data_IF_164602756087
#
_entry.id   IF_164602756087
#
_cell.length_a   1.000
_cell.length_b   1.000
_cell.length_c   1.000
_cell.angle_alpha   90.00
_cell.angle_beta   90.00
_cell.angle_gamma   90.00
#
_symmetry.space_group_name_H-M   'P 1'
#
loop_
_entity.id
_entity.type
_entity.pdbx_description
1 polymer ?
#
# COMPACT_ATOMS: atom_id res chain seq x y z
N UNK A 1 -17.48 1.96 -9.44
CA UNK A 1 -16.09 2.01 -8.95
C UNK A 1 -15.69 1.52 -7.77
N UNK A 2 -15.45 0.19 -7.16
CA UNK A 2 -15.13 -0.03 -5.57
C UNK A 2 -13.70 -0.03 -6.00
N UNK A 3 -13.10 1.15 -4.91
CA UNK A 3 -11.64 1.33 -4.85
C UNK A 3 -11.55 0.62 -3.48
N UNK A 4 -10.31 -0.54 -3.04
CA UNK A 4 -10.09 -1.20 -1.91
C UNK A 4 -8.27 -1.10 -1.62
N UNK A 5 -8.35 -0.77 -0.49
CA UNK A 5 -6.77 -0.62 -0.66
C UNK A 5 -6.49 -1.94 0.30
N UNK A 6 -4.97 -2.88 -0.57
CA UNK A 6 -4.98 -4.48 -0.04
C UNK A 6 -3.20 -4.23 -0.12
N UNK A 7 -3.01 -4.20 0.99
CA UNK A 7 -1.51 -5.08 0.97
C UNK A 7 -1.10 -6.20 0.54
N UNK A 8 -0.02 -6.15 -0.56
CA UNK A 8 0.21 -7.80 -1.54
C UNK A 8 2.08 -7.50 -0.76
N UNK A 9 2.02 -8.56 0.52
CA UNK A 9 3.27 -8.34 0.71
C UNK A 9 3.94 -9.83 -0.35
N UNK A 10 5.24 -9.44 -0.90
CA UNK A 10 5.94 -10.24 -1.66
C UNK A 10 6.87 -11.56 -1.43
N UNK A 11 6.82 -12.43 -1.99
CA UNK A 11 7.21 -13.60 -2.61
C UNK A 11 8.98 -13.71 -1.97
N UNK A 12 9.40 -14.10 -0.74
CA UNK A 12 10.12 -15.18 -0.14
C UNK A 12 9.78 -16.11 -0.52
N UNK A 13 10.95 -16.65 -1.57
CA UNK A 13 11.48 -18.04 -1.68
C UNK A 13 12.36 -18.41 -0.75
N UNK A 14 11.80 -18.52 0.96
CA UNK A 14 12.42 -19.23 1.94
C UNK A 14 11.73 -20.89 1.26
N UNK A 15 12.91 -21.61 1.62
CA UNK A 15 12.75 -23.24 1.65
C UNK A 15 12.08 -23.16 3.23
N UNK A 16 11.43 -23.45 2.81
CA UNK A 16 10.51 -23.61 4.40
C UNK A 16 11.13 -24.75 5.19
N UNK A 17 11.58 -24.75 6.32
CA UNK A 17 11.89 -26.18 6.97
C UNK A 17 10.91 -26.95 7.34
N UNK A 18 10.94 -28.02 7.19
CA UNK A 18 9.77 -29.38 8.01
C UNK A 18 9.17 -29.02 8.82
N UNK A 19 8.28 -28.82 8.89
CA UNK A 19 6.87 -27.91 9.90
C UNK A 19 6.69 -26.74 9.99
N UNK A 20 7.27 -25.84 8.70
CA UNK A 20 6.57 -24.31 8.54
C UNK A 20 5.08 -24.60 7.72
N UNK A 21 4.66 -25.29 6.79
CA UNK A 21 3.33 -25.53 6.56
C UNK A 21 2.61 -25.42 7.16
N UNK A 22 1.92 -24.58 6.47
CA UNK A 22 0.31 -23.33 6.93
C UNK A 22 -0.92 -25.16 6.68
N UNK A 23 -1.40 -25.64 7.74
CA UNK A 23 -2.19 -26.46 7.33
C UNK A 23 -3.35 -26.01 8.81
N UNK A 24 -4.67 -26.25 8.27
CA UNK A 24 -5.58 -26.47 9.06
C UNK A 24 -5.68 -26.74 10.72
N UNK A 25 -4.83 -27.65 10.73
CA UNK A 25 -4.48 -28.36 12.15
C UNK A 25 -3.56 -27.57 12.99
N UNK A 26 -2.79 -26.66 12.22
CA UNK A 26 -1.58 -26.01 12.75
C UNK A 26 -2.15 -24.68 13.08
N UNK A 27 -3.02 -24.08 12.35
CA UNK A 27 -4.12 -22.73 12.81
C UNK A 27 -4.00 -21.97 14.01
N UNK A 28 -4.53 -22.93 14.67
CA UNK A 28 -3.81 -22.25 16.10
C UNK A 28 -2.88 -21.55 16.65
N UNK A 29 -1.88 -22.48 15.88
CA UNK A 29 -0.47 -21.81 16.41
C UNK A 29 0.28 -20.73 15.25
N UNK A 30 -0.71 -20.70 14.36
CA UNK A 30 -0.15 -19.55 13.51
C UNK A 30 -0.80 -19.01 13.61
N UNK A 31 -2.20 -18.71 14.20
CA UNK A 31 -2.87 -17.31 14.74
C UNK A 31 -2.13 -17.07 15.78
N UNK A 32 -1.39 -17.25 17.41
CA UNK A 32 -0.54 -16.85 18.14
C UNK A 32 0.66 -16.45 17.64
N UNK A 33 1.28 -16.75 16.62
CA UNK A 33 2.87 -17.06 16.57
C UNK A 33 2.85 -16.59 14.91
N UNK A 34 2.35 -15.46 14.08
CA UNK A 34 2.29 -15.48 12.80
C UNK A 34 3.33 -15.46 12.16
N UNK A 35 4.28 -15.29 12.31
CA UNK A 35 5.88 -14.66 12.10
C UNK A 35 6.63 -15.69 12.16
N UNK A 36 6.40 -16.51 13.02
CA UNK A 36 6.98 -17.87 13.12
C UNK A 36 6.82 -19.30 12.03
N UNK A 37 6.04 -18.67 11.02
CA UNK A 37 5.30 -19.44 10.25
C UNK A 37 5.81 -18.89 8.66
N UNK A 38 6.81 -18.99 7.95
CA UNK A 38 7.86 -18.33 6.86
C UNK A 38 6.80 -18.62 5.87
N UNK A 39 6.02 -19.53 5.66
CA UNK A 39 5.30 -19.87 4.51
C UNK A 39 3.74 -18.95 5.01
N UNK A 40 3.66 -18.21 5.44
CA UNK A 40 2.26 -17.03 6.65
C UNK A 40 2.44 -16.11 5.68
N UNK A 41 4.19 -15.69 6.24
CA UNK A 41 4.92 -14.31 4.76
C UNK A 41 4.58 -14.60 3.64
N UNK A 42 4.62 -15.31 3.07
CA UNK A 42 4.58 -15.12 1.49
C UNK A 42 3.75 -15.13 1.38
N UNK A 43 2.68 -14.25 1.37
CA UNK A 43 1.66 -14.25 0.03
C UNK A 43 2.17 -14.01 -1.68
N UNK A 44 1.37 -15.30 -2.33
CA UNK A 44 1.53 -15.42 -3.96
C UNK A 44 0.32 -15.37 -4.36
N UNK A 45 0.85 -14.78 -5.86
CA UNK A 45 -0.70 -14.08 -7.10
C UNK A 45 -1.49 -15.35 -6.98
N UNK A 46 -1.06 -16.34 -7.07
CA UNK A 46 -2.44 -17.42 -6.98
C UNK A 46 -3.45 -17.51 -5.69
N UNK A 47 -3.03 -16.78 -4.42
CA UNK A 47 -3.72 -16.58 -3.26
C UNK A 47 -4.33 -15.10 -3.59
N UNK A 48 -3.87 -14.31 -4.34
CA UNK A 48 -4.48 -13.00 -3.97
C UNK A 48 -5.62 -13.26 -5.44
N UNK A 49 -5.37 -13.87 -6.60
CA UNK A 49 -6.60 -14.35 -7.71
C UNK A 49 -7.85 -14.98 -7.34
N UNK A 50 -7.67 -15.63 -6.59
CA UNK A 50 -8.44 -16.70 -5.79
C UNK A 50 -9.58 -15.53 -5.37
N UNK A 51 -8.81 -14.45 -4.00
CA UNK A 51 -9.33 -14.17 -3.15
C UNK A 51 -9.95 -12.41 -3.73
N UNK A 52 -9.86 -12.38 -5.33
CA UNK A 52 -10.12 -11.09 -5.77
C UNK A 52 -11.50 -11.67 -6.29
N UNK A 53 -11.15 -13.02 -7.06
CA UNK A 53 -12.76 -13.75 -7.24
C UNK A 53 -13.93 -13.16 -6.04
N UNK A 54 -13.36 -13.88 -4.86
CA UNK A 54 -14.41 -13.85 -3.73
C UNK A 54 -15.03 -11.98 -3.45
N UNK A 55 -13.98 -11.11 -4.04
CA UNK A 55 -14.29 -9.91 -3.83
C UNK A 55 -14.40 -9.50 -4.41
N UNK A 56 -14.52 -10.17 -5.60
CA UNK A 56 -15.82 -9.52 -7.00
C UNK A 56 -17.22 -10.14 -6.82
N UNK A 57 -17.12 -10.96 -6.26
CA UNK A 57 -18.75 -11.68 -5.99
C UNK A 57 -19.12 -10.73 -4.94
N UNK A 58 -18.49 -10.38 -4.01
CA UNK A 58 -18.89 -9.53 -2.69
C UNK A 58 -19.56 -8.53 -2.97
N UNK A 59 -18.78 -7.91 -4.18
CA UNK A 59 -18.82 -6.10 -3.95
C UNK A 59 -20.24 -6.22 -5.20
N UNK A 60 -20.28 -7.36 -6.06
CA UNK A 60 -21.28 -7.49 -7.36
C UNK A 60 -21.13 -6.68 -8.33
N UNK A 61 -19.96 -6.45 -8.68
CA UNK A 61 -19.17 -5.87 -9.42
C UNK A 61 -17.77 -6.57 -10.25
N UNK A 62 -17.10 -6.01 -11.24
CA UNK A 62 -16.44 -7.02 -12.20
C UNK A 62 -15.08 -5.87 -12.11
N UNK A 63 -15.47 -4.47 -11.86
CA UNK A 63 -14.48 -3.57 -11.63
C UNK A 63 -13.96 -3.11 -10.76
N UNK A 64 -12.78 -3.45 -9.76
CA UNK A 64 -12.10 -3.38 -8.79
C UNK A 64 -11.24 -2.51 -9.04
N UNK A 65 -10.85 -1.87 -8.39
CA UNK A 65 -9.63 -1.08 -8.26
C UNK A 65 -8.71 -1.25 -7.14
N UNK A 66 -7.51 -1.94 -6.61
CA UNK A 66 -6.46 -2.51 -5.17
C UNK A 66 -6.01 -1.53 -5.63
N UNK A 67 -5.42 -1.18 -4.37
CA UNK A 67 -3.98 -0.20 -3.76
C UNK A 67 -3.39 -1.11 -3.00
N UNK A 68 -1.98 -1.94 -3.80
CA UNK A 68 -0.91 -1.92 -2.73
C UNK A 68 0.30 -1.05 -2.18
N UNK A 69 0.22 -1.22 -1.17
CA UNK A 69 1.03 -0.61 -0.09
C UNK A 69 2.21 -1.37 0.87
N UNK A 70 2.80 -2.20 -0.09
CA UNK A 70 3.87 -2.40 0.50
C UNK A 70 4.69 -2.08 -0.20
N UNK A 71 5.68 -1.95 1.30
CA UNK A 71 6.92 -0.87 1.76
C UNK A 71 7.76 -1.38 0.62
N UNK A 72 9.24 -0.28 0.10
CA UNK A 72 10.33 -1.18 -0.33
C UNK A 72 10.98 -1.98 0.05
N UNK A 73 11.05 -1.76 1.70
CA UNK A 73 11.98 -2.67 2.03
C UNK A 73 11.02 -4.06 2.67
N UNK A 74 10.01 -4.12 2.14
CA UNK A 74 9.36 -5.64 1.99
C UNK A 74 9.05 -6.30 0.56
N UNK A 75 10.01 -5.82 -0.11
CA UNK A 75 10.62 -6.11 -1.90
C UNK A 75 9.28 -5.82 -2.72
N UNK A 76 8.62 -4.78 -3.01
CA UNK A 76 7.40 -4.83 -3.39
C UNK A 76 8.12 -5.02 -5.18
N UNK A 77 6.93 -5.90 -5.48
CA UNK A 77 6.67 -6.89 -6.91
C UNK A 77 5.72 -5.94 -8.24
N UNK A 78 6.39 -5.18 -8.82
CA UNK A 78 5.42 -4.46 -9.87
C UNK A 78 5.08 -5.48 -10.96
N UNK A 79 5.81 -6.42 -11.12
CA UNK A 79 6.04 -7.26 -12.47
C UNK A 79 4.78 -8.20 -12.08
N UNK A 80 4.57 -8.69 -10.69
CA UNK A 80 3.79 -9.46 -10.39
C UNK A 80 2.54 -8.56 -10.70
N UNK A 81 2.56 -7.68 -9.60
CA UNK A 81 1.08 -6.89 -9.57
C UNK A 81 0.50 -6.44 -11.00
N UNK A 82 1.38 -6.74 -12.46
CA UNK A 82 0.99 -6.42 -13.61
C UNK A 82 0.41 -7.51 -14.14
N UNK A 83 1.13 -8.95 -14.06
CA UNK A 83 0.52 -10.10 -14.07
C UNK A 83 -0.61 -10.55 -13.31
N UNK A 84 -1.03 -9.85 -11.85
CA UNK A 84 -2.01 -10.43 -10.89
C UNK A 84 -3.72 -9.30 -12.03
N UNK A 85 -3.55 -8.06 -11.73
CA UNK A 85 -4.00 -6.91 -13.17
C UNK A 85 -4.61 -7.58 -13.93
N UNK A 86 -3.71 -8.18 -15.02
CA UNK A 86 -4.18 -9.10 -16.31
C UNK A 86 -4.86 -10.29 -16.00
N UNK A 87 -4.25 -11.13 -14.93
CA UNK A 87 -5.15 -12.35 -15.13
C UNK A 87 -6.53 -12.39 -14.33
N UNK A 88 -6.76 -10.72 -13.85
CA UNK A 88 -7.43 -10.93 -12.56
C UNK A 88 -8.70 -10.14 -13.41
N UNK A 89 -8.40 -9.19 -13.77
CA UNK A 89 -8.84 -7.87 -14.63
C UNK A 89 -9.44 -6.75 -13.65
N UNK A 90 -8.47 -6.67 -12.39
CA UNK A 90 -9.06 -5.75 -11.85
C UNK A 90 -7.38 -4.63 -11.74
N UNK A 91 -7.80 -3.11 -11.89
CA UNK A 91 -6.87 -2.26 -11.61
C UNK A 91 -6.17 -2.48 -10.51
N UNK A 92 -4.46 -2.05 -10.46
CA UNK A 92 -3.86 -2.34 -9.14
C UNK A 92 -3.13 -0.87 -9.11
N UNK A 93 -3.00 -0.43 -7.87
CA UNK A 93 -1.97 0.63 -7.67
C UNK A 93 -1.10 0.36 -7.04
N UNK A 94 -0.15 1.16 -6.80
CA UNK A 94 0.94 1.04 -5.72
C UNK A 94 1.58 2.38 -5.38
N UNK A 95 1.91 2.46 -4.14
CA UNK A 95 2.59 3.75 -3.07
C UNK A 95 4.11 3.91 -3.78
N UNK A 96 4.47 5.33 -3.60
CA UNK A 96 5.94 5.54 -3.80
C UNK A 96 6.48 5.57 -2.96
N UNK A 97 7.54 5.53 -1.71
CA UNK A 97 8.29 5.70 -0.74
C UNK A 97 9.66 6.15 -1.10
N UNK A 98 10.12 6.62 -0.12
CA UNK A 98 11.49 7.08 -0.54
C UNK A 98 12.17 5.82 0.27
N UNK A 99 13.66 5.06 -0.51
CA UNK A 99 14.04 4.21 0.07
C UNK A 99 14.55 3.67 1.67
N UNK A 100 14.51 3.00 2.34
CA UNK A 100 15.20 3.16 3.89
C UNK A 100 16.83 3.47 3.81
N UNK A 101 17.39 3.24 2.87
CA UNK A 101 18.88 3.71 3.28
C UNK A 101 18.84 5.26 2.92
N UNK A 102 18.33 5.88 2.06
CA UNK A 102 18.15 7.25 1.76
C UNK A 102 17.90 8.02 2.86
N UNK A 103 16.70 7.45 3.60
CA UNK A 103 16.28 8.08 5.14
C UNK A 103 17.87 7.67 6.55
N UNK A 104 18.38 6.88 6.37
CA UNK A 104 19.60 6.60 6.76
C UNK A 104 20.46 7.48 6.83
N UNK A 105 20.53 7.75 5.15
CA UNK A 105 21.86 8.91 4.92
C UNK A 105 21.68 9.91 5.29
N UNK A 106 20.35 10.51 5.05
CA UNK A 106 19.89 11.73 5.45
C UNK A 106 19.65 11.98 7.12
N UNK A 107 19.10 10.77 7.59
CA UNK A 107 18.89 10.92 9.14
C UNK A 107 20.58 11.42 9.71
N UNK A 108 21.77 10.77 9.20
CA UNK A 108 22.94 10.55 9.58
C UNK A 108 23.73 12.31 9.24
N UNK A 109 23.29 13.10 8.10
CA UNK A 109 23.90 14.02 7.85
C UNK A 109 23.03 15.03 8.39
N UNK A 110 21.90 14.89 8.48
CA UNK A 110 21.45 15.61 9.70
C UNK A 110 22.19 16.13 11.05
N UNK A 111 22.20 14.60 11.64
CA UNK A 111 22.86 14.76 12.71
C UNK A 111 23.92 15.42 13.13
N UNK A 112 25.00 14.94 11.72
CA UNK A 112 26.51 15.93 11.59
C UNK A 112 26.06 17.57 11.40
N UNK A 113 25.26 17.55 10.51
CA UNK A 113 24.83 19.19 10.82
C UNK A 113 24.38 19.71 12.12
N UNK A 114 23.87 19.34 12.97
CA UNK A 114 23.49 19.82 14.28
C UNK A 114 24.18 19.50 15.00
N UNK A 115 25.15 19.20 15.02
CA UNK A 115 26.52 19.34 15.98
C UNK A 115 27.08 20.84 16.39
N UNK A 116 27.73 21.06 17.47
CA UNK A 116 28.11 22.39 17.51
C UNK A 116 29.42 22.92 16.60
N UNK A 117 28.89 23.10 15.75
CA UNK A 117 29.86 23.73 14.42
C UNK A 117 29.38 23.18 13.20
N UNK A 118 28.25 22.56 13.06
CA UNK A 118 28.04 22.60 11.71
C UNK A 118 28.03 23.45 10.52
N UNK A 119 28.44 23.28 9.74
CA UNK A 119 28.34 24.24 8.33
C UNK A 119 27.67 24.48 7.43
N UNK A 120 26.95 25.69 7.03
CA UNK A 120 26.07 25.82 6.45
C UNK A 120 26.04 25.59 4.87
N UNK A 121 27.13 24.17 4.98
CA UNK A 121 27.65 23.65 3.63
C UNK A 121 26.66 22.44 3.96
N UNK A 122 27.30 21.65 4.99
CA UNK A 122 26.40 20.25 5.51
C UNK A 122 24.85 20.52 5.49
N UNK A 123 24.38 21.45 5.82
CA UNK A 123 22.74 21.57 5.77
C UNK A 123 22.35 21.60 4.80
N UNK A 124 23.21 22.29 3.66
CA UNK A 124 22.86 22.37 2.30
C UNK A 124 22.69 21.19 1.54
N UNK A 125 24.15 20.50 1.90
CA UNK A 125 24.12 18.69 1.10
C UNK A 125 22.73 18.43 1.78
N UNK A 126 22.60 17.79 2.97
CA UNK A 126 21.00 17.48 3.42
C UNK A 126 20.37 17.74 2.71
N UNK A 127 19.90 18.93 2.45
CA UNK A 127 18.54 19.73 1.83
C UNK A 127 18.48 19.26 0.35
N UNK A 128 19.99 19.40 -0.56
CA UNK A 128 19.73 18.84 -1.88
C UNK A 128 19.72 17.05 -1.60
N UNK A 129 19.77 16.51 -0.53
CA UNK A 129 20.10 15.19 -0.95
C UNK A 129 18.53 14.81 -0.14
N UNK A 130 17.43 15.51 0.55
CA UNK A 130 16.19 15.69 0.41
C UNK A 130 15.85 15.64 -1.03
N UNK A 131 15.98 17.02 -1.44
CA UNK A 131 14.90 17.19 -2.59
C UNK A 131 15.70 16.16 -4.01
N UNK A 132 17.11 15.47 -4.05
CA UNK A 132 16.80 14.55 -5.01
C UNK A 132 16.31 12.89 -4.40
N UNK A 133 16.00 12.36 -3.05
CA UNK A 133 15.07 11.66 -2.58
C UNK A 133 13.43 12.00 -3.34
N UNK A 134 13.20 13.33 -2.93
CA UNK A 134 11.58 13.53 -3.17
C UNK A 134 11.77 14.00 -5.04
N UNK A 135 12.58 14.30 -6.00
CA UNK A 135 12.70 13.74 -7.15
C UNK A 135 12.42 12.03 -7.37
N UNK A 136 13.28 11.24 -6.89
CA UNK A 136 13.39 10.15 -7.02
C UNK A 136 11.64 9.08 -6.65
N UNK A 137 10.98 9.66 -5.45
CA UNK A 137 9.51 9.57 -5.32
C UNK A 137 9.02 10.31 -6.41
N UNK A 138 8.82 10.94 -7.06
CA UNK A 138 8.16 11.83 -8.12
C UNK A 138 8.40 10.93 -9.57
N UNK A 139 9.66 10.77 -9.24
CA UNK A 139 9.66 9.43 -10.80
C UNK A 139 9.21 8.09 -10.73
N UNK A 140 8.50 7.50 -9.58
CA UNK A 140 7.97 6.58 -9.52
C UNK A 140 6.74 7.13 -10.14
N UNK A 141 5.82 7.68 -9.57
CA UNK A 141 4.18 8.65 -9.79
C UNK A 141 4.26 8.71 -11.69
N UNK A 142 5.70 9.60 -12.27
CA UNK A 142 5.39 9.87 -13.28
C UNK A 142 5.96 9.13 -14.34
N UNK A 143 7.52 8.39 -14.29
CA UNK A 143 8.37 7.58 -15.17
C UNK A 143 7.62 6.42 -14.94
N UNK A 144 7.55 5.78 -13.56
CA UNK A 144 6.99 4.37 -13.33
C UNK A 144 8.50 3.52 -12.15
N UNK A 145 7.54 2.27 -11.78
CA UNK A 145 8.43 1.65 -10.87
C UNK A 145 9.70 0.73 -11.75
N UNK A 146 10.82 1.15 -11.34
CA UNK A 146 11.88 0.06 -10.78
C UNK A 146 12.13 -0.03 -12.71
N UNK A 147 11.69 0.74 -13.92
CA UNK A 147 12.21 0.97 -14.82
C UNK A 147 11.48 -0.55 -15.76
N UNK A 148 9.99 -0.62 -15.10
CA UNK A 148 9.20 -2.24 -15.53
C UNK A 148 8.68 -1.74 -16.95
N UNK A 149 8.88 -2.93 -17.78
CA UNK A 149 7.99 -3.11 -18.78
C UNK A 149 6.89 -3.75 -18.90
N UNK A 150 5.42 -3.50 -19.22
CA UNK A 150 5.09 -1.99 -19.33
C UNK A 150 5.49 -1.33 -17.88
N UNK A 151 5.14 -0.01 -18.04
CA UNK A 151 5.85 0.60 -16.91
C UNK A 151 4.42 0.68 -16.21
N UNK A 152 4.88 0.42 -14.89
CA UNK A 152 3.70 0.28 -13.45
C UNK A 152 3.95 1.69 -12.60
N UNK A 153 2.96 2.70 -12.72
CA UNK A 153 3.06 3.90 -12.08
C UNK A 153 2.58 3.97 -10.64
N UNK A 154 3.27 4.93 -9.67
CA UNK A 154 2.65 4.32 -8.41
C UNK A 154 1.26 5.96 -8.05
N UNK A 155 0.50 5.52 -7.54
CA UNK A 155 -0.85 5.92 -8.06
C UNK A 155 -0.81 6.62 -6.62
N UNK A 156 -0.09 6.72 -5.38
CA UNK A 156 -0.19 7.26 -4.27
C UNK A 156 1.05 7.24 -3.96
N UNK A 157 1.51 8.56 -2.50
CA UNK A 157 2.90 8.31 -2.15
C UNK A 157 2.74 7.23 -0.81
N UNK A 158 3.37 7.55 -0.04
CA UNK A 158 3.82 6.63 1.35
C UNK A 158 3.63 5.39 1.36
N UNK A 159 2.86 4.32 2.15
CA UNK A 159 3.06 3.22 1.90
C UNK A 159 3.67 2.84 3.43
N UNK A 160 4.31 3.49 4.07
CA UNK A 160 5.12 3.40 5.57
C UNK A 160 4.20 3.33 7.31
N UNK A 161 5.16 2.64 7.73
CA UNK A 161 4.13 2.87 8.86
C UNK A 161 4.99 4.03 9.37
N UNK A 162 4.23 4.67 10.81
CA UNK A 162 5.00 5.77 11.10
C UNK A 162 4.63 5.69 13.02
N UNK A 163 5.63 5.89 13.58
CA UNK A 163 5.13 5.59 15.25
C UNK A 163 5.90 4.23 15.99
N UNK A 164 6.94 3.41 15.17
CA UNK A 164 7.47 2.55 15.49
C UNK A 164 8.42 2.88 16.35
N UNK A 165 8.83 3.58 16.62
CA UNK A 165 9.91 3.57 18.24
C UNK A 165 10.18 2.88 18.61
N UNK A 166 11.29 2.79 19.27
CA UNK A 166 12.03 1.79 20.03
C UNK A 166 11.95 1.73 22.00
N UNK A 167 10.86 2.33 22.10
CA UNK A 167 10.35 2.74 23.55
C UNK A 167 9.24 2.33 23.51
N UNK A 168 8.35 1.29 23.56
CA UNK A 168 6.99 0.81 23.82
C UNK A 168 6.29 1.21 24.55
N UNK A 169 6.82 1.99 25.60
CA UNK A 169 6.18 2.06 27.24
C UNK A 169 5.20 3.39 27.08
N UNK A 170 6.06 4.57 26.64
CA UNK A 170 5.50 5.59 26.74
C UNK A 170 4.39 6.14 25.30
N UNK A 171 2.60 6.20 25.85
CA UNK A 171 2.41 6.45 25.22
C UNK A 171 2.11 7.78 24.29
N UNK A 172 3.21 8.45 23.38
CA UNK A 172 3.35 9.41 22.84
C UNK A 172 4.81 9.30 22.34
N UNK A 173 5.58 8.46 22.02
CA UNK A 173 6.95 8.32 22.05
C UNK A 173 7.08 9.37 20.97
N UNK A 174 7.59 10.08 20.43
CA UNK A 174 8.17 11.14 19.27
C UNK A 174 8.46 10.05 17.94
N UNK A 175 7.70 10.96 16.70
CA UNK A 175 8.59 9.98 15.63
C UNK A 175 10.07 10.36 15.42
N UNK A 176 10.47 9.10 14.67
CA UNK A 176 11.63 9.16 14.79
C UNK A 176 12.23 10.33 13.72
N UNK A 177 13.44 10.56 13.34
CA UNK A 177 13.79 11.67 12.45
C UNK A 177 13.79 11.25 10.97
N UNK A 178 13.82 9.28 10.51
CA UNK A 178 13.96 8.81 9.50
C UNK A 178 11.95 9.14 9.28
N UNK A 179 11.16 8.86 10.07
CA UNK A 179 10.24 8.53 10.20
C UNK A 179 9.34 10.46 9.59
N UNK A 180 10.23 11.42 10.13
CA UNK A 180 9.68 12.80 10.06
C UNK A 180 10.50 13.01 8.14
N UNK A 181 11.33 12.42 8.17
CA UNK A 181 11.89 12.76 7.12
C UNK A 181 11.32 12.32 5.85
N UNK A 182 10.97 10.83 6.06
CA UNK A 182 9.58 10.61 4.56
C UNK A 182 8.64 11.13 4.80
N UNK A 183 8.04 11.82 5.61
CA UNK A 183 6.79 12.60 5.71
C UNK A 183 7.01 13.86 5.02
N UNK A 184 8.35 14.49 5.47
CA UNK A 184 8.86 16.41 4.67
C UNK A 184 8.98 15.47 3.17
N UNK A 185 9.72 14.51 2.20
CA UNK A 185 9.57 14.03 1.17
C UNK A 185 8.36 13.67 0.51
N UNK A 186 7.20 13.17 1.27
CA UNK A 186 6.15 13.01 0.58
C UNK A 186 4.80 13.70 0.36
N UNK A 187 5.34 14.84 2.06
CA UNK A 187 4.23 15.91 1.42
C UNK A 187 5.37 17.26 0.23
N UNK A 188 5.91 16.83 0.05
CA UNK A 188 7.53 17.55 -0.69
C UNK A 188 6.46 17.21 -2.64
N UNK A 189 7.16 15.75 -2.37
CA UNK A 189 6.40 15.41 -3.30
C UNK A 189 4.65 15.73 -4.19
N UNK A 190 3.84 15.10 -2.99
CA UNK A 190 2.65 15.55 -2.91
C UNK A 190 2.12 17.00 -3.47
N UNK A 191 3.26 18.09 -3.22
CA UNK A 191 2.62 19.26 -3.59
C UNK A 191 3.08 19.52 -5.40
N UNK A 192 4.10 19.09 -5.62
CA UNK A 192 4.76 19.09 -6.71
C UNK A 192 4.07 18.00 -7.71
N UNK A 193 3.24 17.23 -7.24
CA UNK A 193 2.56 16.60 -8.33
C UNK A 193 1.31 16.69 -8.60
N UNK A 194 0.67 18.26 -7.48
CA UNK A 194 -0.60 18.60 -7.56
C UNK A 194 -1.30 18.44 -6.76
N UNK A 195 -1.14 17.97 -5.98
CA UNK A 195 -1.40 17.28 -5.08
C UNK A 195 -1.60 15.81 -4.74
N UNK A 196 -0.74 14.68 -5.36
CA UNK A 196 -0.71 13.45 -4.94
C UNK A 196 -0.98 12.39 -3.97
N UNK A 197 -1.72 11.56 -3.54
CA UNK A 197 -2.66 11.34 -2.52
C UNK A 197 -1.25 10.45 -1.35
N UNK A 198 -1.20 11.13 -0.57
CA UNK A 198 -0.02 10.41 0.44
C UNK A 198 -0.89 9.30 1.62
N UNK A 199 -0.66 8.31 1.63
CA UNK A 199 -0.83 7.07 2.42
C UNK A 199 -0.11 6.94 3.64
N UNK A 200 -0.25 7.04 4.78
CA UNK A 200 0.32 7.20 5.87
C UNK A 200 -0.54 5.36 7.10
N UNK A 201 0.57 4.86 7.83
CA UNK A 201 0.08 4.04 8.53
C UNK A 201 0.34 4.03 9.72
N UNK A 202 0.14 4.53 10.75
CA UNK A 202 -0.07 4.77 12.19
C UNK A 202 0.42 3.41 13.38
N UNK A 203 1.12 3.50 13.89
CA UNK A 203 1.72 2.46 15.06
C UNK A 203 1.27 3.08 16.49
N UNK A 204 0.09 2.82 16.91
CA UNK A 204 -0.25 2.70 18.03
C UNK A 204 -0.48 4.54 18.47
N UNK A 205 -1.32 5.12 17.50
CA UNK A 205 -0.74 6.39 17.63
C UNK A 205 -1.76 7.14 18.54
N UNK A 206 -0.88 8.24 19.53
CA UNK A 206 -1.71 9.14 20.08
C UNK A 206 -2.94 10.49 19.34
N UNK A 207 -2.92 11.10 19.62
CA UNK A 207 -3.67 12.35 19.60
C UNK A 207 -2.73 13.39 18.94
N UNK A 208 -1.38 13.52 19.88
CA UNK A 208 0.06 14.15 19.57
C UNK A 208 0.61 13.79 18.46
N UNK A 209 1.08 12.52 18.03
CA UNK A 209 1.20 11.67 17.10
C UNK A 209 0.69 11.84 15.72
N UNK A 210 -1.09 11.92 15.87
CA UNK A 210 -1.61 12.01 14.70
C UNK A 210 -1.34 14.01 13.92
N UNK A 211 -1.41 14.41 15.27
CA UNK A 211 -1.17 16.17 14.90
C UNK A 211 -0.29 15.98 14.16
N UNK A 212 1.23 15.76 14.60
CA UNK A 212 2.36 15.84 14.50
C UNK A 212 2.57 15.40 12.68
N UNK A 213 2.17 14.32 12.57
CA UNK A 213 2.01 13.68 11.43
C UNK A 213 1.57 14.79 10.14
N UNK A 214 0.18 15.56 10.96
CA UNK A 214 -0.40 15.99 9.71
C UNK A 214 0.54 17.82 9.65
N UNK A 215 0.83 17.61 10.71
CA UNK A 215 1.85 19.42 10.75
C UNK A 215 2.91 19.05 9.92
N UNK A 216 4.01 17.83 9.89
CA UNK A 216 4.75 18.22 9.09
C UNK A 216 4.79 17.70 7.95
N UNK A 217 3.40 16.79 6.96
CA UNK A 217 2.95 16.74 6.00
C UNK A 217 2.11 17.94 5.57
N UNK A 218 1.80 19.00 6.33
CA UNK A 218 1.68 20.85 5.87
C UNK A 218 2.76 21.45 6.05
N UNK A 219 3.58 21.01 6.44
CA UNK A 219 4.64 22.15 6.48
C UNK A 219 5.64 21.57 5.24
N UNK A 220 5.20 20.97 4.67
CA UNK A 220 6.17 20.12 3.59
C UNK A 220 4.98 20.67 2.65
N UNK A 221 3.80 21.32 2.39
CA UNK A 221 2.86 21.85 1.60
C UNK A 221 1.92 20.33 1.05
N UNK A 222 1.73 19.41 1.92
CA UNK A 222 0.71 18.22 1.50
C UNK A 222 -0.81 19.20 1.88
N UNK A 223 -1.87 19.13 1.00
CA UNK A 223 -3.05 18.88 0.85
C UNK A 223 -3.91 18.23 2.02
N UNK A 224 -4.57 18.46 2.98
CA UNK A 224 -4.96 17.97 3.63
C UNK A 224 -6.11 16.64 3.19
N UNK A 225 -6.61 17.30 2.80
CA UNK A 225 -7.65 16.20 1.71
C UNK A 225 -7.20 15.37 0.55
N UNK A 226 -5.96 15.31 0.82
CA UNK A 226 -4.57 14.33 0.09
C UNK A 226 -4.24 13.79 0.50
N UNK A 227 -4.26 13.46 1.97
CA UNK A 227 -3.48 12.69 3.03
C UNK A 227 -4.32 11.49 3.68
N UNK A 228 -4.04 10.38 3.98
CA UNK A 228 -5.13 9.70 4.55
C UNK A 228 -4.19 8.87 5.61
N UNK A 229 -4.93 9.08 6.79
CA UNK A 229 -4.09 8.08 7.79
C UNK A 229 -4.94 6.97 7.83
N UNK A 230 -4.42 5.82 7.81
CA UNK A 230 -4.54 4.57 8.34
C UNK A 230 -4.47 4.33 9.85
N UNK A 231 -4.73 3.50 10.96
CA UNK A 231 -4.55 2.85 12.04
C UNK A 231 -4.67 3.60 13.33
N UNK A 232 -5.28 5.15 12.76
CA UNK A 232 -5.41 6.10 14.05
C UNK A 232 -5.59 5.36 15.22
N UNK A 233 -6.42 3.74 15.26
CA UNK A 233 -6.56 3.48 16.61
C UNK A 233 -5.67 2.07 16.59
N UNK A 234 -4.93 1.70 17.91
CA UNK A 234 -4.24 0.56 18.63
C UNK A 234 -5.59 -0.34 19.31
N UNK A 235 -6.71 -0.72 18.65
CA UNK A 235 -7.26 -1.23 19.23
C UNK A 235 -7.15 -2.93 19.71
N UNK A 236 -6.19 -3.51 19.60
CA UNK A 236 -5.90 -4.65 19.87
C UNK A 236 -5.87 -4.63 21.43
N UNK A 237 -6.07 -3.40 21.79
CA UNK A 237 -5.76 -3.55 23.51
C UNK A 237 -7.43 -2.94 24.33
N UNK A 238 -7.62 -2.86 23.82
CA UNK A 238 -8.84 -1.62 24.30
C UNK A 238 -9.25 -2.60 25.34
N UNK A 239 -9.91 -2.45 26.81
CA UNK A 239 -10.41 -3.32 27.42
C UNK A 239 -11.50 -2.19 27.97
N UNK A 240 -12.02 -1.01 27.53
CA UNK A 240 -12.57 -0.17 28.24
C UNK A 240 -12.87 0.91 27.73
N UNK A 241 -14.36 1.70 28.00
CA UNK A 241 -14.98 2.42 27.63
C UNK A 241 -13.99 3.95 26.79
N UNK A 242 -13.15 4.48 28.48
CA UNK A 242 -11.80 5.05 28.35
C UNK A 242 -10.62 5.05 27.15
N UNK A 243 -10.29 4.31 26.73
CA UNK A 243 -9.43 4.07 25.78
C UNK A 243 -10.42 4.45 23.87
N UNK A 244 -11.86 3.79 24.15
CA UNK A 244 -12.18 3.76 23.23
C UNK A 244 -12.57 5.15 22.85
N UNK A 245 -12.95 6.15 23.44
CA UNK A 245 -13.18 7.90 23.54
C UNK A 245 -11.48 8.24 22.88
N UNK A 246 -10.00 8.00 24.17
CA UNK A 246 -8.84 8.57 23.55
C UNK A 246 -8.59 8.13 21.81
N UNK A 247 -9.02 6.83 21.41
CA UNK A 247 -9.19 6.71 20.13
C UNK A 247 -10.00 7.59 19.00
N UNK A 248 -11.19 7.49 19.44
CA UNK A 248 -12.31 8.95 19.05
C UNK A 248 -11.70 10.17 18.93
N UNK A 249 -10.61 10.52 19.84
CA UNK A 249 -10.18 11.83 19.77
C UNK A 249 -9.29 12.16 18.74
N UNK A 250 -8.30 10.93 18.96
CA UNK A 250 -7.33 10.55 17.57
C UNK A 250 -7.90 11.03 16.35
N UNK A 251 -9.16 10.13 16.03
CA UNK A 251 -9.80 9.93 15.13
C UNK A 251 -10.26 11.44 14.71
N UNK A 252 -10.64 11.89 15.51
CA UNK A 252 -11.93 13.24 14.70
C UNK A 252 -10.47 14.22 14.52
N UNK A 253 -9.29 14.62 15.44
CA UNK A 253 -8.05 15.69 15.24
C UNK A 253 -8.35 15.39 13.33
N UNK A 254 -7.89 14.01 13.05
CA UNK A 254 -7.64 13.41 11.22
C UNK A 254 -9.14 14.04 10.72
N UNK A 255 -10.39 13.89 10.85
CA UNK A 255 -11.48 14.60 10.15
C UNK A 255 -11.48 15.44 10.62
N UNK A 256 -11.50 16.62 11.45
CA UNK A 256 -11.59 18.01 11.56
C UNK A 256 -10.76 18.44 11.07
N UNK A 257 -9.29 17.94 10.78
CA UNK A 257 -7.96 18.79 9.29
C UNK A 257 -8.30 18.46 8.21
N UNK A 258 -9.65 18.02 8.07
CA UNK A 258 -9.88 17.79 6.52
C UNK A 258 -9.17 16.34 5.93
N UNK A 259 -8.38 15.66 6.49
CA UNK A 259 -7.69 14.31 5.86
C UNK A 259 -8.63 13.17 5.98
N UNK A 260 -8.35 12.13 5.24
CA UNK A 260 -9.13 10.65 5.36
C UNK A 260 -8.89 9.91 6.35
N UNK A 261 -9.51 9.27 7.48
CA UNK A 261 -9.77 8.68 8.30
C UNK A 261 -9.64 7.00 7.88
N UNK A 262 -8.33 6.26 7.69
CA UNK A 262 -8.47 4.86 7.52
C UNK A 262 -8.66 4.38 8.75
N UNK A 263 -8.97 2.79 8.50
CA UNK A 263 -9.18 1.71 9.28
C UNK A 263 -8.34 0.41 8.69
N UNK A 264 -8.17 -0.11 9.24
CA UNK A 264 -7.69 -1.74 8.47
C UNK A 264 -8.03 -2.66 9.62
N UNK A 265 -8.77 -3.47 8.71
CA UNK A 265 -9.08 -5.03 9.90
C UNK A 265 -9.27 -5.82 8.86
N UNK A 266 -8.63 -7.42 9.35
CA UNK A 266 -8.53 -8.37 8.72
C UNK A 266 -9.35 -9.42 8.89
N UNK A 267 -10.28 -9.09 10.12
CA UNK A 267 -11.13 -9.81 11.17
C UNK A 267 -10.64 -10.93 11.86
N UNK A 268 -9.38 -10.67 11.93
CA UNK A 268 -8.56 -11.55 12.64
C UNK A 268 -8.92 -10.64 14.69
N UNK A 269 -9.11 -11.69 15.39
CA UNK A 269 -9.11 -11.54 16.78
C UNK A 269 -7.81 -11.66 17.50
N UNK A 270 -6.75 -11.00 17.34
CA UNK A 270 -5.61 -10.40 17.86
C UNK A 270 -5.88 -11.04 19.33
N UNK A 271 -6.40 -10.92 20.51
CA UNK A 271 -7.19 -11.36 21.37
C UNK A 271 -6.35 -12.62 22.41
N UNK A 272 -6.42 -13.80 21.69
CA UNK A 272 -5.37 -14.97 21.49
C UNK A 272 -3.80 -14.95 21.62
N UNK A 273 -3.46 -13.49 20.86
CA UNK A 273 -1.66 -13.40 20.94
C UNK A 273 -1.37 -12.99 22.09
N UNK A 274 -2.22 -13.35 23.07
CA UNK A 274 -1.74 -13.26 24.64
C UNK A 274 -0.54 -11.97 25.32
N UNK A 275 -1.10 -11.72 26.02
CA UNK A 275 -0.70 -10.69 27.06
C UNK A 275 0.01 -11.68 28.25
N UNK A 276 0.56 -13.27 27.45
CA UNK A 276 1.25 -13.91 27.92
C UNK A 276 2.42 -13.22 27.63
N UNK A 277 3.20 -12.28 29.18
CA UNK A 277 4.33 -12.31 29.15
C UNK A 277 5.46 -13.63 29.30
N UNK A 278 5.50 -13.83 28.00
CA UNK A 278 6.21 -15.83 28.05
C UNK A 278 7.84 -13.89 27.98
N UNK A 279 8.25 -14.06 28.86
CA UNK A 279 10.45 -13.55 29.13
C UNK A 279 10.91 -14.33 27.89
N UNK A 280 11.18 -13.14 26.42
CA UNK A 280 11.62 -13.95 25.51
C UNK A 280 10.87 -13.28 24.26
N UNK A 281 9.45 -12.48 24.70
CA UNK A 281 9.32 -11.81 23.32
C UNK A 281 9.49 -10.37 23.88
N UNK A 282 10.69 -10.19 23.37
CA UNK A 282 11.13 -8.89 23.42
C UNK A 282 11.46 -8.77 22.31
N UNK A 283 11.16 -9.53 20.88
CA UNK A 283 11.39 -9.18 19.42
C UNK A 283 10.16 -7.75 19.75
N UNK A 284 10.60 -6.87 19.58
CA UNK A 284 9.45 -5.04 19.88
C UNK A 284 9.10 -4.68 18.56
N UNK A 285 8.99 -5.69 17.96
CA UNK A 285 9.22 -4.29 16.47
C UNK A 285 7.58 -4.79 15.52
N UNK A 286 6.88 -5.65 15.76
CA UNK A 286 5.98 -6.15 14.95
C UNK A 286 4.22 -6.59 15.14
N UNK A 287 3.27 -5.15 15.25
CA UNK A 287 2.46 -5.14 14.54
C UNK A 287 1.12 -6.00 14.83
N UNK A 288 0.38 -6.03 15.68
CA UNK A 288 -1.34 -6.44 15.79
C UNK A 288 -2.04 -4.98 15.63
N UNK A 289 -1.43 -4.09 14.28
CA UNK A 289 -2.70 -3.06 14.18
C UNK A 289 -4.22 -4.03 13.46
N UNK A 290 -4.52 -4.94 13.11
CA UNK A 290 -5.99 -5.82 13.43
C UNK A 290 -6.47 -5.05 14.50
N UNK A 291 -7.53 -4.08 14.63
CA UNK A 291 -8.52 -4.12 14.49
C UNK A 291 -9.65 -4.86 15.18
N UNK A 292 -9.60 -5.59 16.69
CA UNK A 292 -10.49 -6.57 16.63
C UNK A 292 -11.72 -5.82 15.98
N UNK A 293 -12.44 -6.24 15.47
CA UNK A 293 -13.70 -6.02 14.92
C UNK A 293 -14.93 -5.40 15.20
N UNK A 294 -14.87 -5.81 17.05
CA UNK A 294 -16.54 -5.38 17.62
C UNK A 294 -15.84 -3.94 17.95
N UNK A 295 -14.42 -3.59 18.37
CA UNK A 295 -13.75 -2.49 19.11
C UNK A 295 -13.83 -1.57 17.95
N UNK A 296 -13.10 -1.80 16.44
CA UNK A 296 -13.50 -1.29 14.88
C UNK A 296 -15.25 -0.81 15.24
N UNK A 297 -16.00 -1.64 15.02
CA UNK A 297 -17.35 -1.50 15.22
C UNK A 297 -17.79 -0.41 15.88
N UNK A 298 -17.85 -0.43 17.47
CA UNK A 298 -17.52 0.31 18.62
C UNK A 298 -17.55 1.77 18.09
N UNK A 299 -16.00 2.16 17.92
CA UNK A 299 -15.83 3.23 17.44
C UNK A 299 -15.98 3.80 16.54
N UNK A 300 -16.53 3.21 15.08
CA UNK A 300 -17.70 3.81 13.95
C UNK A 300 -18.71 4.19 14.58
N UNK A 301 -19.36 3.46 15.48
CA UNK A 301 -20.55 3.88 15.93
C UNK A 301 -20.27 5.42 16.84
N UNK A 302 -19.29 6.04 17.43
CA UNK A 302 -19.01 6.09 18.55
C UNK A 302 -18.98 7.63 17.39
N UNK A 303 -17.90 7.80 16.84
CA UNK A 303 -17.71 8.83 15.69
C UNK A 303 -18.78 9.39 14.33
N UNK A 304 -19.69 7.80 14.47
CA UNK A 304 -21.38 8.51 13.71
C UNK A 304 -22.13 9.14 13.90
N UNK A 305 -22.22 8.67 15.54
CA UNK A 305 -23.26 9.54 15.99
C UNK A 305 -23.01 10.85 16.95
N UNK A 306 -21.61 11.17 16.73
CA UNK A 306 -21.29 12.45 17.13
C UNK A 306 -21.45 13.49 16.28
N UNK A 307 -23.01 14.44 16.48
CA UNK A 307 -23.18 15.44 15.71
C UNK A 307 -22.23 16.54 14.70
N UNK A 308 -20.77 16.51 15.31
CA UNK A 308 -20.07 17.55 15.08
C UNK A 308 -18.90 16.64 13.90
N UNK A 309 -18.99 15.46 14.20
CA UNK A 309 -18.15 14.56 13.11
C UNK A 309 -19.15 13.54 12.16
N UNK A 310 -19.87 13.47 12.08
CA UNK A 310 -20.79 12.28 11.31
C UNK A 310 -21.08 12.84 10.00
N UNK A 311 -20.97 14.08 9.26
CA UNK A 311 -20.90 14.30 8.12
C UNK A 311 -19.51 14.39 7.54
N UNK A 312 -18.30 14.60 8.54
CA UNK A 312 -17.00 14.29 7.99
C UNK A 312 -16.91 12.83 7.84
N UNK A 313 -16.63 11.78 8.94
CA UNK A 313 -16.93 10.53 8.50
C UNK A 313 -17.27 10.10 7.68
N UNK A 314 -18.89 10.80 7.09
CA UNK A 314 -19.15 10.12 6.19
C UNK A 314 -18.70 10.43 4.90
N UNK A 315 -18.00 11.22 4.64
CA UNK A 315 -16.93 11.85 3.39
C UNK A 315 -15.62 11.67 3.75
N UNK A 316 -15.13 11.31 4.23
CA UNK A 316 -13.95 10.76 5.20
C UNK A 316 -13.17 9.40 5.34
N UNK A 317 -14.07 8.58 5.63
CA UNK A 317 -13.99 7.51 6.23
C UNK A 317 -13.24 6.28 5.06
N UNK A 318 -12.61 5.67 5.44
CA UNK A 318 -11.87 4.62 4.27
C UNK A 318 -11.70 4.02 5.15
N UNK A 319 -11.96 1.99 4.42
CA UNK A 319 -12.01 0.82 5.45
C UNK A 319 -11.38 -0.08 4.34
N UNK A 320 -9.83 -0.98 4.57
CA UNK A 320 -9.48 -1.86 4.36
C UNK A 320 -9.18 -2.99 5.07
N UNK A 321 -9.33 -3.76 4.18
CA UNK A 321 -9.41 -5.47 4.91
C UNK A 321 -7.59 -5.58 5.84
N UNK A 322 -6.76 -5.10 5.13
CA UNK A 322 -5.34 -5.14 5.63
C UNK A 322 -4.51 -5.83 6.06
N UNK A 323 -5.02 -7.13 4.53
CA UNK A 323 -4.37 -8.39 4.47
C UNK A 323 -2.49 -8.06 4.14
N UNK A 324 -2.15 -9.29 5.04
CA UNK A 324 -0.48 -8.71 5.20
C UNK A 324 -0.12 -10.08 5.22
N UNK A 325 -0.69 -11.56 5.64
CA UNK A 325 -0.62 -13.17 6.22
C UNK A 325 -1.62 -13.59 5.08
N UNK A 326 -0.68 -14.73 5.15
CA UNK A 326 -1.72 -15.83 4.01
C UNK A 326 -2.95 -16.09 5.39
N UNK A 327 -2.65 -16.46 6.49
CA UNK A 327 -3.74 -16.76 7.97
C UNK A 327 -4.99 -15.81 7.68
N UNK A 328 -4.83 -14.11 6.90
CA UNK A 328 -5.96 -13.33 6.68
C UNK A 328 -6.95 -13.97 5.80
N UNK A 329 -6.65 -14.76 4.54
CA UNK A 329 -7.02 -14.95 3.80
C UNK A 329 -7.86 -16.30 3.79
N UNK A 330 -9.31 -16.40 2.75
CA UNK A 330 -10.48 -17.21 3.22
C UNK A 330 -9.98 -19.07 3.29
N UNK A 331 -9.02 -18.58 2.07
CA UNK A 331 -8.27 -20.15 1.74
C UNK A 331 -7.80 -20.73 2.83
N UNK A 332 -7.45 -20.04 3.76
CA UNK A 332 -6.09 -20.54 5.27
C UNK A 332 -6.79 -19.84 6.74
N UNK A 333 -8.57 -19.59 6.13
CA UNK A 333 -9.14 -19.79 7.17
C UNK A 333 -9.24 -18.43 8.08
N UNK A 334 -8.58 -17.19 7.43
CA UNK A 334 -9.01 -16.18 7.78
C UNK A 334 -10.43 -15.32 6.92
N UNK A 335 -10.58 -14.09 7.02
CA UNK A 335 -11.79 -13.66 6.60
C UNK A 335 -11.65 -13.03 5.28
N UNK A 336 -10.30 -12.76 4.87
CA UNK A 336 -10.02 -12.64 3.57
C UNK A 336 -10.63 -10.87 2.95
N UNK A 337 -10.56 -10.77 1.40
CA UNK A 337 -10.88 -9.59 1.22
C UNK A 337 -12.08 -8.61 1.33
N UNK A 338 -13.05 -9.34 1.23
CA UNK A 338 -14.40 -8.83 1.18
C UNK A 338 -14.70 -8.50 2.50
N UNK A 339 -14.41 -8.97 4.12
CA UNK A 339 -14.68 -8.81 5.39
C UNK A 339 -15.27 -7.52 5.76
N UNK A 340 -14.42 -6.59 5.07
CA UNK A 340 -14.77 -4.81 5.10
C UNK A 340 -16.32 -4.95 4.63
N UNK A 341 -16.92 -5.40 4.19
CA UNK A 341 -18.65 -5.24 3.66
C UNK A 341 -18.87 -5.47 4.73
N UNK A 342 -18.94 -7.19 5.48
CA UNK A 342 -19.55 -7.63 6.94
C UNK A 342 -19.31 -6.80 8.10
N UNK A 343 -18.03 -6.03 8.42
CA UNK A 343 -17.78 -4.91 9.28
C UNK A 343 -18.86 -3.85 9.09
N UNK A 344 -19.08 -3.28 8.14
CA UNK A 344 -19.94 -1.86 8.01
C UNK A 344 -21.09 -2.31 8.19
N UNK A 345 -21.85 -3.49 8.07
CA UNK A 345 -23.16 -4.29 7.88
C UNK A 345 -23.35 -4.62 9.36
N UNK A 346 -22.01 -4.89 10.12
CA UNK A 346 -22.63 -5.21 11.53
C UNK A 346 -22.11 -3.70 12.05
N UNK A 347 -21.36 -2.83 11.59
CA UNK A 347 -21.92 -0.95 12.42
C UNK A 347 -23.13 -1.12 12.43
N UNK A 348 -23.95 -1.14 11.15
CA UNK A 348 -25.10 -0.68 10.66
C UNK A 348 -26.50 -1.75 11.93
N UNK A 349 -26.10 -2.88 11.82
CA UNK A 349 -26.71 -3.71 12.69
C UNK A 349 -27.09 -3.20 14.17
N UNK A 350 -26.06 -2.55 14.92
CA UNK A 350 -26.04 -2.65 16.02
C UNK A 350 -26.02 -0.99 16.49
N UNK A 351 -26.20 0.28 15.83
CA UNK A 351 -26.84 0.91 15.52
C UNK A 351 -28.36 1.06 15.55
N UNK A 352 -29.06 0.18 14.69
CA UNK A 352 -30.50 -0.07 15.12
C UNK A 352 -31.12 -0.73 16.22
N UNK A 353 -29.99 -1.27 17.34
CA UNK A 353 -30.38 -2.14 17.73
C UNK A 353 -30.32 -1.74 19.54
N UNK A 354 -29.84 -0.32 19.32
CA UNK A 354 -30.17 0.60 20.26
C UNK A 354 -29.53 0.47 21.50
N UNK A 355 -28.35 -0.20 21.88
CA UNK A 355 -27.57 -0.51 22.97
C UNK A 355 -27.04 0.74 23.48
N UNK A 356 -27.11 2.01 22.90
CA UNK A 356 -26.71 3.41 23.98
C UNK A 356 -27.88 4.01 23.68
N UNK A 357 -28.27 4.06 25.26
CA UNK A 357 -29.44 4.68 25.49
C UNK A 357 -29.77 5.99 24.81
N UNK A 358 -30.94 6.57 24.90
CA UNK A 358 -31.10 7.95 24.58
C UNK A 358 -31.53 8.44 23.13
N UNK A 359 -30.84 7.34 21.77
CA UNK A 359 -31.10 7.53 20.55
C UNK A 359 -32.33 7.14 20.07
N UNK A 360 -32.96 8.22 19.38
CA UNK A 360 -34.85 7.93 19.10
C UNK A 360 -34.32 6.36 17.96
N UNK A 361 -34.64 5.35 18.13
CA UNK A 361 -34.70 4.63 16.96
C UNK A 361 -35.23 4.69 15.51
N UNK A 362 -34.38 5.76 14.68
CA UNK A 362 -34.77 5.25 13.24
C UNK A 362 -33.58 4.80 12.96
N UNK A 363 -34.13 3.52 12.35
CA UNK A 363 -33.27 2.45 12.09
C UNK A 363 -32.64 3.08 10.84
N UNK A 364 -31.34 2.50 9.85
CA UNK A 364 -30.97 2.73 8.74
C UNK A 364 -32.18 1.83 7.82
N UNK A 365 -32.34 2.79 6.97
CA UNK A 365 -33.29 2.34 5.83
C UNK A 365 -31.99 1.56 4.21
N UNK A 366 -32.59 0.18 3.97
CA UNK A 366 -32.07 -0.20 3.05
C UNK A 366 -30.71 0.72 1.88
N UNK A 367 -32.13 1.64 1.58
CA UNK A 367 -31.51 2.61 0.59
C UNK A 367 -30.16 3.62 1.16
N UNK A 368 -29.94 3.93 2.61
CA UNK A 368 -29.18 4.70 3.43
C UNK A 368 -27.73 3.50 3.53
N UNK A 369 -28.30 2.42 4.15
CA UNK A 369 -26.69 1.45 3.58
C UNK A 369 -26.35 1.47 2.67
N UNK A 370 -27.48 1.10 1.49
CA UNK A 370 -26.48 1.03 0.25
C UNK A 370 -25.71 2.80 -0.20
N UNK A 371 -26.36 3.49 0.27
CA UNK A 371 -25.90 4.76 -0.32
C UNK A 371 -24.13 5.13 0.47
N UNK A 372 -24.38 4.98 2.12
CA UNK A 372 -23.16 4.91 2.74
C UNK A 372 -22.09 4.13 2.43
N UNK A 373 -22.76 2.53 1.97
CA UNK A 373 -21.54 1.41 1.21
C UNK A 373 -21.04 2.37 0.00
N UNK A 374 -21.96 2.65 -0.68
CA UNK A 374 -21.33 3.64 -1.99
C UNK A 374 -20.30 4.84 -1.80
N UNK A 375 -20.71 5.70 -0.70
CA UNK A 375 -19.59 6.46 -0.22
C UNK A 375 -18.26 5.91 -0.27
N UNK A 376 -18.16 5.16 1.04
CA UNK A 376 -16.83 4.40 1.63
C UNK A 376 -16.18 3.89 0.46
N UNK A 377 -16.92 3.40 0.05
CA UNK A 377 -15.83 2.13 -0.92
C UNK A 377 -16.05 2.56 -2.58
N UNK A 378 -16.11 3.63 -2.67
CA UNK A 378 -16.49 4.20 -4.18
C UNK A 378 -16.10 5.85 -4.04
N UNK A 379 -16.79 6.87 -3.65
CA UNK A 379 -16.52 8.03 -3.56
C UNK A 379 -15.29 8.66 -2.97
N UNK A 380 -15.22 7.92 -1.35
CA UNK A 380 -14.66 9.06 -0.93
C UNK A 380 -12.66 8.15 -1.38
N UNK A 381 -12.74 6.83 -1.76
CA UNK A 381 -11.49 6.62 -2.04
C UNK A 381 -10.88 7.47 -3.79
N UNK A 382 -12.05 7.86 -4.41
CA UNK A 382 -12.26 8.71 -5.81
C UNK A 382 -11.95 9.79 -5.16
N UNK A 383 -12.16 10.32 -4.34
CA UNK A 383 -12.09 12.02 -4.29
C UNK A 383 -10.58 12.26 -3.51
N UNK A 384 -9.89 10.48 -3.14
CA UNK A 384 -9.03 10.68 -2.02
C UNK A 384 -8.07 10.84 -3.51
N UNK A 385 -8.09 9.68 -4.05
CA UNK A 385 -6.90 9.41 -5.10
C UNK A 385 -7.35 10.24 -6.91
N UNK A 386 -8.04 11.00 -6.93
CA UNK A 386 -8.24 11.71 -7.76
C UNK A 386 -7.16 13.67 -7.77
N UNK A 387 -5.97 12.56 -8.27
CA UNK A 387 -5.27 14.16 -7.98
C UNK A 387 -4.96 14.70 -10.22
N UNK A 388 -4.83 15.80 -10.25
CA UNK A 388 -4.13 16.25 -11.79
C UNK A 388 -3.31 15.53 -11.98
N UNK A 389 -3.21 14.13 -12.32
CA UNK A 389 -2.39 13.15 -13.20
C UNK A 389 -2.14 13.47 -14.62
N UNK A 390 -0.92 14.17 -15.01
CA UNK A 390 -0.65 13.93 -16.11
C UNK A 390 0.52 12.45 -16.90
N UNK A 391 0.20 11.45 -17.60
CA UNK A 391 1.43 10.93 -17.79
C UNK A 391 2.09 11.75 -18.54
N UNK A 392 3.25 10.94 -18.03
CA UNK A 392 5.04 11.58 -19.02
C UNK A 392 4.27 11.60 -20.14
N UNK A 393 4.83 13.08 -21.12
CA UNK A 393 4.75 12.72 -22.52
C UNK A 393 5.57 11.15 -22.87
N UNK A 394 4.90 10.22 -23.71
CA UNK A 394 5.19 9.39 -23.94
C UNK A 394 6.80 9.53 -24.88
N UNK A 395 7.50 8.57 -24.40
CA UNK A 395 9.06 8.78 -24.62
C UNK A 395 8.93 7.85 -25.74
N UNK A 396 9.40 8.24 -26.92
CA UNK A 396 9.62 7.61 -28.32
C UNK A 396 10.27 6.71 -27.62
N UNK A 397 10.12 5.83 -27.29
CA UNK A 397 10.86 4.29 -27.15
C UNK A 397 11.82 4.35 -28.64
N UNK A 398 12.82 4.79 -28.72
CA UNK A 398 13.38 4.23 -29.84
C UNK A 398 13.65 3.36 -29.55
N UNK A 399 12.91 2.16 -30.58
CA UNK A 399 13.06 0.79 -30.30
C UNK A 399 13.83 0.53 -31.73
N UNK A 400 15.14 0.31 -31.01
CA UNK A 400 16.14 0.07 -32.12
C UNK A 400 15.56 -1.45 -32.80
N UNK A 401 15.91 -0.94 -34.23
CA UNK A 401 15.26 -2.03 -34.94
C UNK A 401 16.67 -2.46 -35.86
N UNK A 402 16.53 -3.16 -36.59
CA UNK A 402 17.45 -4.55 -37.48
C UNK A 402 16.39 -5.11 -38.42
N UNK A 403 16.56 -4.44 -39.85
CA UNK A 403 16.67 -5.23 -41.20
C UNK A 403 16.82 -6.28 -41.31
N UNK A 404 15.97 -7.65 -41.36
CA UNK A 404 16.37 -8.99 -41.90
C UNK A 404 16.94 -8.86 -43.24
N UNK A 405 18.18 -9.49 -43.36
CA UNK A 405 18.88 -9.22 -44.35
C UNK A 405 18.37 -10.24 -46.09
N UNK A 406 17.27 -10.82 -45.54
CA UNK A 406 17.08 -11.74 -46.21
C UNK A 406 15.81 -11.14 -46.90
N UNK A 407 14.65 -10.96 -46.25
CA UNK A 407 13.24 -10.48 -46.09
C UNK A 407 13.23 -8.85 -46.55
N UNK A 408 14.46 -8.25 -45.87
CA UNK A 408 14.14 -6.85 -46.18
C UNK A 408 13.77 -6.59 -45.22
N UNK A 409 12.26 -7.31 -43.84
CA UNK A 409 11.40 -6.65 -42.79
C UNK A 409 12.23 -5.80 -41.68
N UNK A 410 11.62 -4.81 -41.47
CA UNK A 410 12.30 -4.58 -40.15
C UNK A 410 11.67 -4.73 -39.04
N UNK A 411 12.33 -5.53 -37.79
CA UNK A 411 11.97 -6.15 -36.48
C UNK A 411 12.87 -5.47 -35.43
N UNK A 412 11.93 -5.46 -34.03
CA UNK A 412 12.77 -4.59 -32.95
C UNK A 412 13.98 -5.73 -32.38
N UNK A 413 14.78 -5.30 -32.03
CA UNK A 413 15.96 -5.98 -31.46
C UNK A 413 15.54 -6.91 -30.42
N UNK A 414 14.31 -6.86 -30.05
CA UNK A 414 13.82 -7.43 -29.04
C UNK A 414 13.11 -8.84 -28.95
N UNK A 415 12.86 -8.87 -30.38
CA UNK A 415 12.27 -10.34 -30.93
C UNK A 415 13.22 -11.45 -31.35
N UNK A 416 12.58 -12.09 -31.84
CA UNK A 416 13.64 -13.32 -31.49
C UNK A 416 14.44 -13.12 -33.13
N UNK A 417 15.63 -13.23 -32.48
CA UNK A 417 16.59 -13.01 -34.06
C UNK A 417 17.19 -14.38 -34.25
N UNK A 418 17.98 -14.37 -35.31
CA UNK A 418 19.39 -15.33 -35.47
C UNK A 418 20.13 -14.23 -36.16
N UNK A 419 21.35 -14.83 -36.05
CA UNK A 419 22.70 -14.25 -36.55
C UNK A 419 23.43 -15.44 -37.61
N UNK A 420 24.22 -14.75 -38.59
CA UNK A 420 25.23 -15.63 -39.59
C UNK A 420 25.93 -14.76 -39.84
N UNK A 421 27.21 -14.62 -39.52
CA UNK A 421 28.25 -14.06 -39.69
C UNK A 421 27.41 -12.17 -39.53
N UNK A 422 28.22 -11.18 -40.43
CA UNK A 422 27.26 -9.99 -40.16
C UNK A 422 25.92 -9.50 -40.90
N UNK A 423 24.82 -10.62 -40.91
CA UNK A 423 23.72 -10.57 -41.11
C UNK A 423 22.90 -11.22 -40.09
N UNK A 424 21.64 -10.25 -40.20
CA UNK A 424 20.81 -10.63 -38.78
C UNK A 424 19.24 -11.47 -39.63
N UNK A 425 18.58 -12.37 -39.40
CA UNK A 425 17.36 -12.62 -39.79
C UNK A 425 16.18 -12.73 -38.82
N UNK A 426 15.14 -12.55 -39.19
CA UNK A 426 13.91 -12.07 -38.13
C UNK A 426 13.14 -13.69 -37.91
N UNK A 427 13.81 -14.80 -38.39
CA UNK A 427 13.51 -16.33 -38.14
C UNK A 427 14.45 -16.86 -38.63
N UNK A 428 14.17 -18.39 -38.60
CA UNK A 428 14.81 -19.59 -38.84
C UNK A 428 14.26 -19.81 -40.24
N UNK A 429 12.99 -19.48 -40.74
CA UNK A 429 12.85 -19.86 -42.48
C UNK A 429 14.04 -18.73 -43.09
N UNK A 430 14.04 -17.52 -42.54
CA UNK A 430 14.95 -16.49 -43.55
C UNK A 430 16.21 -16.83 -43.38
N UNK A 431 16.81 -17.42 -42.49
CA UNK A 431 18.51 -18.24 -42.48
C UNK A 431 18.17 -19.91 -43.13
N UNK A 432 17.39 -20.20 -43.20
CA UNK A 432 17.35 -21.44 -43.76
C UNK A 432 17.34 -21.06 -45.56
N UNK A 433 16.37 -20.49 -45.72
CA UNK A 433 16.72 -19.71 -47.72
C UNK A 433 18.22 -19.42 -47.84
N UNK A 434 18.41 -18.57 -47.09
CA UNK A 434 19.64 -17.99 -47.06
C UNK A 434 20.96 -19.30 -47.35
N UNK A 435 20.70 -20.15 -46.24
CA UNK A 435 21.25 -21.70 -46.59
C UNK A 435 20.92 -21.97 -47.64
N UNK A 436 20.34 -21.61 -48.40
CA UNK A 436 20.34 -22.55 -49.87
C UNK A 436 20.47 -22.33 -51.09
N UNK A 437 20.73 -20.50 -50.81
CA UNK A 437 21.46 -19.88 -51.68
C UNK A 437 22.92 -20.06 -51.93
N UNK A 438 23.16 -21.19 -52.90
CA UNK A 438 23.97 -21.31 -53.39
C UNK A 438 25.45 -19.90 -53.55
N UNK A 439 26.49 -19.25 -52.68
CA UNK A 439 27.17 -18.66 -53.20
C UNK A 439 27.98 -18.62 -54.07
N UNK A 440 27.56 -18.20 -55.16
CA UNK A 440 28.69 -17.79 -56.70
C UNK A 440 29.18 -16.87 -56.14
N UNK A 441 30.46 -17.25 -56.47
CA UNK A 441 31.61 -16.03 -56.42
C UNK A 441 31.58 -14.69 -57.39
N UNK A 442 30.67 -14.49 -57.88
CA UNK A 442 30.33 -13.29 -58.74
C UNK A 442 29.69 -12.18 -57.98
N UNK A 443 29.44 -12.05 -57.17
CA UNK A 443 27.86 -10.98 -55.87
C UNK A 443 28.93 -10.08 -55.28
N UNK A 444 30.04 -10.73 -54.97
CA UNK A 444 30.82 -9.87 -54.29
C UNK A 444 31.83 -8.36 -54.94
N UNK A 445 31.47 -8.25 -55.67
CA UNK A 445 31.60 -6.91 -56.46
C UNK A 445 30.81 -6.05 -56.96
N UNK A 446 29.61 -6.05 -56.86
CA UNK A 446 28.46 -5.03 -57.02
C UNK A 446 27.55 -4.87 -55.83
N UNK A 447 28.33 -4.45 -54.61
CA UNK A 447 27.26 -3.81 -53.92
C UNK A 447 27.69 -2.80 -52.63
#
# INVERSE_FOLDING_TARGET
>A
MIRILILLSSLMQSFGATGDALTLERRSQVVLQPRKFLSNLNLQAADAEVEIQHLKKAAGRNEIVIMDTTPLSFQRNPAGLVKLSKSSGVKVLCCASPPSSVLVEIEQMKSEADTVGGSEKERSQTQRRIEEATKQVECEVRIGISGTRPAVYAGALGGFLVGSGKEPSAAGAPLSSQEEIALEICGRASLRLGGAPVIVFLHAPTKGCVSRVLDILGEAGARADRVALFNVCGAASVSGVAELKEEALAASVVLERGAFLGFTCSGFDGSGCGRTSVKGWEDREVMNPLHNPQNLVALLRLLMVDPALKERVRTQLLLSPGIRLKSDLRRWGGMGMSFVFTLLDNVFEGLETGTGGDMEGGGWSMDAKIAFRALIFSENPIRLLSFPWKPPESVAIEVDRFSCWWCGTEKRVDEERYSKYDFEYCGLDCLEDHRKTGFSRQTQKER
#
